data_IF_029980544824
#
_entry.id   IF_029980544824
#
_cell.length_a   1.000
_cell.length_b   1.000
_cell.length_c   1.000
_cell.angle_alpha   90.00
_cell.angle_beta   90.00
_cell.angle_gamma   90.00
#
_symmetry.space_group_name_H-M   'P 1'
#
loop_
_entity.id
_entity.type
_entity.pdbx_description
1 polymer ?
#
# COMPACT_ATOMS: atom_id res chain seq x y z
N UNK A 1 24.38 36.24 -31.75
CA UNK A 1 23.83 37.04 -31.06
C UNK A 1 22.18 36.32 -30.18
N UNK A 2 22.35 36.85 -29.47
CA UNK A 2 20.67 36.43 -28.07
C UNK A 2 20.14 37.42 -27.88
N UNK A 3 18.98 37.58 -28.11
CA UNK A 3 17.60 38.04 -27.28
C UNK A 3 16.74 36.93 -26.86
N UNK A 4 15.81 38.06 -25.73
CA UNK A 4 14.63 36.89 -24.87
C UNK A 4 13.71 36.92 -26.28
N UNK A 5 12.83 35.74 -26.22
CA UNK A 5 11.74 35.67 -26.70
C UNK A 5 10.49 36.59 -25.63
N UNK A 6 10.33 37.52 -25.77
CA UNK A 6 9.29 38.53 -25.04
C UNK A 6 8.44 39.13 -25.95
N UNK A 7 8.89 39.46 -27.05
CA UNK A 7 8.11 40.04 -28.02
C UNK A 7 8.33 42.15 -28.03
N UNK A 8 8.86 42.12 -27.15
CA UNK A 8 10.01 43.38 -26.85
C UNK A 8 11.51 43.63 -27.05
N UNK A 9 12.20 42.75 -26.90
CA UNK A 9 13.65 43.09 -27.45
C UNK A 9 13.71 42.36 -29.03
N UNK A 10 14.80 43.28 -29.32
CA UNK A 10 15.38 43.42 -30.88
C UNK A 10 16.57 42.88 -31.19
N UNK A 11 16.47 42.48 -32.42
CA UNK A 11 17.63 42.20 -33.13
C UNK A 11 18.27 42.89 -34.11
N UNK A 12 19.08 43.89 -34.43
CA UNK A 12 19.07 44.00 -35.63
C UNK A 12 19.62 43.20 -36.81
N UNK A 13 18.80 43.25 -38.18
CA UNK A 13 19.21 42.41 -39.05
C UNK A 13 19.80 43.53 -40.03
N UNK A 14 21.40 43.08 -40.51
CA UNK A 14 22.00 43.91 -41.86
C UNK A 14 22.45 43.25 -42.68
N UNK A 15 22.26 43.79 -44.01
CA UNK A 15 22.23 43.27 -45.04
C UNK A 15 23.50 44.16 -45.97
N UNK A 16 24.64 43.83 -46.28
CA UNK A 16 25.58 44.38 -46.93
C UNK A 16 25.19 43.85 -49.13
N UNK A 17 25.08 44.60 -49.66
CA UNK A 17 24.77 43.99 -51.33
C UNK A 17 25.86 44.48 -51.95
N UNK A 18 26.67 43.90 -52.29
CA UNK A 18 27.97 44.60 -53.31
C UNK A 18 27.88 44.40 -54.43
N UNK A 19 28.53 45.21 -55.52
CA UNK A 19 28.75 44.26 -56.58
C UNK A 19 30.11 44.07 -56.78
N UNK A 20 30.87 43.86 -57.98
CA UNK A 20 31.92 43.39 -58.29
C UNK A 20 33.26 43.54 -58.07
N UNK A 21 32.71 45.07 -58.17
CA UNK A 21 33.84 46.21 -57.71
C UNK A 21 34.04 46.57 -56.33
N UNK A 22 33.08 45.71 -55.19
CA UNK A 22 32.80 46.46 -53.71
C UNK A 22 32.33 47.47 -53.36
N UNK A 23 31.32 48.18 -54.66
CA UNK A 23 30.18 49.09 -54.40
C UNK A 23 29.21 48.32 -53.48
N UNK A 24 28.23 50.02 -52.45
CA UNK A 24 27.06 49.03 -52.17
C UNK A 24 26.39 49.32 -53.36
N UNK A 25 25.16 48.23 -53.74
CA UNK A 25 23.99 48.13 -54.49
C UNK A 25 22.83 49.16 -53.89
N UNK A 26 22.36 50.43 -53.80
CA UNK A 26 21.00 50.60 -53.57
C UNK A 26 20.15 50.38 -53.94
N UNK A 27 18.79 50.70 -53.60
CA UNK A 27 17.01 50.44 -54.35
C UNK A 27 17.03 49.15 -54.84
N UNK A 28 16.88 48.24 -53.95
CA UNK A 28 16.95 46.79 -54.40
C UNK A 28 15.56 46.49 -53.04
N UNK A 29 14.52 45.47 -53.60
CA UNK A 29 13.87 44.92 -52.69
C UNK A 29 14.57 43.81 -52.08
N UNK A 30 14.66 43.74 -51.08
CA UNK A 30 15.32 43.25 -49.86
C UNK A 30 14.39 43.09 -48.70
N UNK A 31 14.39 41.75 -48.42
CA UNK A 31 13.59 40.88 -47.61
C UNK A 31 14.08 40.17 -47.09
N UNK A 32 13.98 40.81 -45.25
CA UNK A 32 15.00 39.36 -44.28
C UNK A 32 13.51 38.62 -44.29
N UNK A 33 14.10 37.14 -44.16
CA UNK A 33 13.05 36.17 -43.55
C UNK A 33 13.50 35.29 -42.19
N UNK A 34 12.69 34.75 -41.54
CA UNK A 34 13.19 33.96 -40.39
C UNK A 34 12.44 32.49 -40.48
N UNK A 35 13.06 31.48 -40.24
CA UNK A 35 12.42 30.42 -40.20
C UNK A 35 11.82 29.90 -38.86
N UNK A 36 12.11 30.50 -38.06
CA UNK A 36 11.57 30.37 -36.49
C UNK A 36 10.22 30.95 -36.72
N UNK A 37 9.08 29.69 -36.25
CA UNK A 37 7.80 30.50 -35.73
C UNK A 37 7.26 31.28 -34.84
N UNK A 38 6.84 32.62 -34.84
CA UNK A 38 6.64 33.17 -34.33
C UNK A 38 7.55 34.10 -33.48
N UNK A 39 8.27 34.29 -34.38
CA UNK A 39 9.58 35.41 -34.70
C UNK A 39 8.77 36.38 -36.15
N UNK A 40 9.52 37.71 -36.07
CA UNK A 40 8.87 38.74 -36.66
C UNK A 40 9.56 39.52 -36.88
N UNK A 41 9.50 39.36 -38.36
CA UNK A 41 11.23 40.34 -39.14
C UNK A 41 10.45 41.74 -39.42
N UNK A 42 10.64 42.94 -39.25
CA UNK A 42 10.16 44.57 -39.13
C UNK A 42 9.97 44.51 -41.46
N UNK A 43 9.49 45.46 -41.38
CA UNK A 43 9.85 45.82 -42.88
C UNK A 43 11.56 46.11 -42.84
N UNK A 44 11.97 46.28 -44.01
CA UNK A 44 13.52 46.35 -44.20
C UNK A 44 13.75 47.95 -44.98
N UNK A 45 14.70 48.21 -44.18
CA UNK A 45 14.80 50.13 -44.30
C UNK A 45 16.20 50.06 -44.89
N UNK A 46 16.34 50.52 -46.17
CA UNK A 46 17.57 50.93 -47.08
C UNK A 46 18.26 52.51 -46.20
N UNK A 47 19.53 51.91 -46.00
CA UNK A 47 20.50 52.84 -45.10
C UNK A 47 21.12 54.11 -46.04
N UNK A 48 21.47 55.75 -45.67
CA UNK A 48 21.86 56.05 -46.42
C UNK A 48 23.42 55.81 -46.84
N UNK A 49 24.12 54.85 -46.72
CA UNK A 49 25.20 54.14 -47.00
C UNK A 49 24.69 53.44 -47.78
N UNK A 50 23.25 52.61 -48.16
CA UNK A 50 23.18 51.57 -49.49
C UNK A 50 22.96 50.33 -48.64
N UNK A 51 23.14 49.87 -47.34
CA UNK A 51 22.99 48.76 -46.90
C UNK A 51 21.45 48.65 -46.46
N UNK A 52 20.96 47.47 -46.23
CA UNK A 52 19.48 47.25 -45.92
C UNK A 52 19.65 46.86 -44.52
N UNK A 53 18.60 47.11 -43.54
CA UNK A 53 18.94 46.57 -42.59
C UNK A 53 16.76 46.31 -42.27
N UNK A 54 16.93 45.69 -41.16
CA UNK A 54 15.30 45.16 -40.29
C UNK A 54 15.73 44.56 -39.07
N UNK A 55 14.51 44.27 -38.28
CA UNK A 55 14.80 44.49 -37.09
C UNK A 55 13.93 42.64 -36.45
N UNK A 56 14.50 41.61 -36.22
CA UNK A 56 13.59 40.64 -35.25
C UNK A 56 13.21 40.55 -33.70
N UNK A 57 12.21 39.63 -33.65
CA UNK A 57 11.83 40.17 -32.65
C UNK A 57 11.04 38.53 -32.51
N UNK A 58 10.29 37.87 -31.40
CA UNK A 58 9.69 36.89 -31.26
C UNK A 58 9.13 36.28 -29.97
N UNK A 59 8.18 35.63 -29.79
CA UNK A 59 8.01 34.70 -28.64
C UNK A 59 8.33 33.53 -28.58
N UNK A 60 8.78 32.60 -29.46
CA UNK A 60 9.16 31.21 -29.49
C UNK A 60 10.50 31.53 -28.57
N UNK A 61 11.47 30.56 -27.87
CA UNK A 61 12.45 30.02 -27.53
C UNK A 61 13.22 29.55 -28.68
N UNK A 62 14.37 29.72 -29.50
CA UNK A 62 14.80 28.81 -30.32
C UNK A 62 16.05 29.62 -31.12
N UNK A 63 16.80 29.05 -32.12
CA UNK A 63 17.27 29.22 -33.45
C UNK A 63 16.53 30.34 -34.40
N UNK A 64 16.39 31.01 -34.45
CA UNK A 64 16.34 31.95 -35.96
C UNK A 64 17.50 32.10 -37.20
N UNK A 65 17.04 31.01 -38.09
CA UNK A 65 18.37 31.47 -39.08
C UNK A 65 17.76 32.23 -40.22
N UNK A 66 18.77 32.95 -40.24
CA UNK A 66 18.09 34.56 -41.40
C UNK A 66 18.17 34.07 -42.61
N UNK A 67 17.22 34.24 -43.73
CA UNK A 67 17.66 34.31 -44.94
C UNK A 67 17.47 35.59 -45.64
N UNK A 68 17.68 35.54 -46.73
CA UNK A 68 17.50 36.93 -48.19
C UNK A 68 16.70 37.07 -49.01
N UNK A 69 15.51 37.75 -49.33
CA UNK A 69 14.80 37.71 -50.30
C UNK A 69 15.29 38.53 -51.60
N UNK A 70 15.65 38.50 -52.46
CA UNK A 70 16.08 39.77 -53.25
C UNK A 70 15.03 39.61 -54.60
N UNK A 71 14.47 40.69 -54.78
CA UNK A 71 13.83 40.70 -55.65
C UNK A 71 12.47 40.17 -56.21
N UNK A 72 12.37 39.12 -54.55
CA UNK A 72 11.39 38.16 -54.86
C UNK A 72 11.71 36.86 -55.35
N UNK A 73 13.52 36.76 -55.23
CA UNK A 73 13.89 35.04 -55.44
C UNK A 73 14.97 34.81 -53.99
N UNK A 74 15.20 33.80 -53.58
CA UNK A 74 15.69 33.69 -52.49
C UNK A 74 17.72 33.78 -53.21
N UNK A 75 18.12 34.89 -52.29
CA UNK A 75 19.60 35.71 -52.55
C UNK A 75 20.50 35.17 -51.65
N UNK A 76 21.21 33.98 -52.30
CA UNK A 76 22.19 32.62 -51.04
C UNK A 76 23.45 33.87 -50.41
N UNK A 77 23.34 33.63 -49.30
CA UNK A 77 23.90 34.42 -47.91
C UNK A 77 24.47 33.09 -46.80
N UNK A 78 25.74 33.69 -46.45
CA UNK A 78 26.20 32.49 -45.54
C UNK A 78 24.76 33.13 -44.21
N UNK A 79 24.37 31.65 -44.05
CA UNK A 79 23.10 31.92 -42.78
C UNK A 79 23.75 32.95 -41.72
N UNK A 80 22.79 33.21 -41.14
CA UNK A 80 23.04 34.36 -39.85
C UNK A 80 21.89 33.72 -38.94
N UNK A 81 22.29 33.08 -37.48
CA UNK A 81 21.05 33.13 -36.98
C UNK A 81 21.31 33.75 -35.36
N UNK A 82 20.47 34.20 -35.17
CA UNK A 82 20.02 34.51 -33.99
C UNK A 82 19.31 33.51 -33.14
N UNK A 83 20.00 33.82 -31.31
CA UNK A 83 19.09 32.96 -30.93
C UNK A 83 18.20 33.66 -29.83
N UNK A 84 16.49 33.23 -29.80
CA UNK A 84 15.70 33.84 -28.69
C UNK A 84 15.82 32.88 -27.91
N UNK A 85 15.85 33.22 -26.11
CA UNK A 85 16.38 32.41 -24.99
C UNK A 85 14.50 33.07 -24.47
N UNK A 86 14.35 32.01 -24.01
CA UNK A 86 12.94 31.86 -23.01
C UNK A 86 13.03 33.05 -21.83
N UNK A 87 12.32 33.58 -21.38
CA UNK A 87 12.51 34.68 -20.68
C UNK A 87 12.24 33.88 -19.17
N UNK A 88 13.63 34.03 -18.66
CA UNK A 88 13.40 33.61 -17.01
C UNK A 88 12.99 34.60 -15.86
N UNK A 89 12.51 35.72 -16.69
CA UNK A 89 11.80 36.61 -15.71
C UNK A 89 10.12 36.67 -15.84
N UNK A 90 9.26 35.79 -16.25
CA UNK A 90 7.97 34.90 -16.61
C UNK A 90 8.01 33.52 -16.09
N UNK A 91 9.24 32.76 -15.76
CA UNK A 91 9.55 31.48 -15.30
C UNK A 91 8.28 31.14 -14.27
N UNK A 92 7.61 29.88 -14.72
CA UNK A 92 7.15 29.80 -13.48
C UNK A 92 6.88 28.21 -13.43
N UNK A 93 6.96 27.42 -12.43
CA UNK A 93 6.69 26.13 -12.60
C UNK A 93 5.16 25.67 -12.59
N UNK A 94 4.98 24.93 -13.86
CA UNK A 94 3.79 24.24 -14.64
C UNK A 94 3.06 23.37 -13.55
N UNK A 95 4.09 22.23 -13.52
CA UNK A 95 3.97 21.13 -13.18
C UNK A 95 4.92 20.62 -12.08
N UNK A 96 4.41 19.39 -11.27
CA UNK A 96 5.23 18.91 -10.76
C UNK A 96 4.55 17.72 -10.76
N UNK A 97 5.14 16.78 -11.20
CA UNK A 97 5.00 14.78 -10.87
C UNK A 97 5.62 14.16 -10.70
N UNK A 98 5.20 12.64 -10.28
CA UNK A 98 5.61 11.51 -10.07
C UNK A 98 5.95 11.02 -11.41
N UNK A 99 7.12 10.57 -11.48
CA UNK A 99 7.82 9.64 -12.97
C UNK A 99 7.68 8.22 -12.00
N UNK A 100 6.34 7.86 -12.31
CA UNK A 100 5.92 6.13 -12.61
C UNK A 100 4.14 6.00 -12.20
N UNK A 101 4.27 4.86 -11.84
CA UNK A 101 2.76 4.51 -11.13
C UNK A 101 2.47 4.12 -9.64
N UNK A 102 3.70 3.91 -9.08
CA UNK A 102 3.59 3.35 -7.71
C UNK A 102 3.78 4.54 -6.91
N UNK A 103 3.09 4.57 -5.95
CA UNK A 103 2.99 5.32 -4.61
C UNK A 103 3.58 5.15 -3.49
N UNK A 104 3.70 3.70 -3.59
CA UNK A 104 3.96 3.00 -1.93
C UNK A 104 5.54 1.81 -2.40
N UNK A 105 6.36 2.11 -1.46
CA UNK A 105 7.61 1.57 -1.65
C UNK A 105 7.71 1.64 0.04
N UNK A 106 9.36 0.36 0.06
CA UNK A 106 9.55 0.32 1.56
C UNK A 106 10.52 1.22 2.14
N UNK A 107 10.48 1.59 3.55
CA UNK A 107 10.97 2.24 4.54
C UNK A 107 12.60 1.41 4.23
N UNK A 108 13.05 1.30 3.50
CA UNK A 108 13.91 0.02 3.29
C UNK A 108 15.82 1.22 3.93
N UNK A 109 15.78 2.76 3.01
CA UNK A 109 16.92 3.35 3.06
C UNK A 109 17.63 3.42 1.68
N UNK A 110 16.84 2.96 0.63
CA UNK A 110 17.38 3.18 -0.85
C UNK A 110 16.39 2.65 -1.35
N UNK A 111 14.87 2.53 -1.24
CA UNK A 111 13.88 3.12 -2.22
C UNK A 111 14.07 4.47 -2.30
N UNK A 112 13.52 4.95 -3.77
CA UNK A 112 12.75 6.03 -4.22
C UNK A 112 11.80 6.37 -4.99
N UNK A 113 11.06 7.48 -4.64
CA UNK A 113 10.47 7.88 -5.74
C UNK A 113 10.72 9.39 -6.61
N UNK A 114 10.95 9.55 -7.95
CA UNK A 114 11.39 10.43 -9.28
C UNK A 114 10.13 10.95 -8.79
N UNK A 115 10.78 12.49 -8.71
CA UNK A 115 9.60 13.56 -9.07
C UNK A 115 10.48 14.80 -10.11
N UNK A 116 9.41 14.80 -11.43
CA UNK A 116 9.80 16.02 -12.03
C UNK A 116 9.44 17.36 -12.04
N UNK A 117 10.07 18.35 -11.85
CA UNK A 117 8.91 19.60 -12.07
C UNK A 117 9.28 20.19 -13.38
N UNK A 118 8.50 21.01 -14.16
CA UNK A 118 8.38 21.53 -15.56
C UNK A 118 7.91 23.03 -15.37
N UNK A 119 8.96 23.86 -15.61
CA UNK A 119 9.44 25.44 -15.40
C UNK A 119 8.94 26.34 -17.28
N UNK A 120 8.00 26.79 -17.44
CA UNK A 120 7.48 27.55 -18.54
C UNK A 120 7.45 29.37 -18.59
N UNK A 121 8.31 29.99 -19.24
CA UNK A 121 7.54 31.42 -19.46
C UNK A 121 6.22 31.51 -19.45
N UNK A 122 5.73 32.96 -19.61
CA UNK A 122 4.61 32.54 -19.84
C UNK A 122 4.44 32.70 -21.62
N UNK A 123 4.90 32.64 -22.60
CA UNK A 123 4.95 32.01 -24.28
C UNK A 123 5.06 30.71 -23.88
N UNK A 124 4.62 29.78 -23.13
CA UNK A 124 5.28 28.53 -22.93
C UNK A 124 6.37 28.01 -23.67
N UNK A 125 7.18 28.23 -23.27
CA UNK A 125 8.95 28.15 -23.64
C UNK A 125 9.59 27.68 -22.68
N UNK A 126 9.87 26.35 -22.65
CA UNK A 126 11.16 25.94 -21.36
C UNK A 126 11.81 27.17 -21.09
N UNK A 127 12.36 27.09 -19.81
CA UNK A 127 13.23 27.89 -19.24
C UNK A 127 14.12 26.82 -18.78
N UNK A 128 15.43 26.71 -19.41
CA UNK A 128 17.00 26.77 -18.50
C UNK A 128 17.15 27.40 -17.63
N UNK A 129 18.07 26.38 -16.70
CA UNK A 129 19.26 27.20 -15.82
C UNK A 129 17.80 27.99 -14.64
N UNK A 130 16.86 27.51 -14.68
CA UNK A 130 16.09 28.01 -12.87
C UNK A 130 15.92 26.96 -12.47
N UNK A 131 16.96 27.84 -10.97
CA UNK A 131 16.75 27.25 -9.44
C UNK A 131 15.66 26.74 -9.39
N UNK A 132 15.40 25.59 -8.82
CA UNK A 132 14.36 25.11 -8.47
C UNK A 132 14.60 24.38 -7.25
N UNK A 133 13.65 24.75 -5.88
CA UNK A 133 14.25 23.87 -4.75
C UNK A 133 12.71 22.80 -4.29
N UNK A 134 13.26 22.13 -3.64
CA UNK A 134 12.59 20.75 -3.48
C UNK A 134 12.29 20.86 -1.56
N UNK A 135 10.67 20.44 -1.43
CA UNK A 135 10.62 20.37 -0.06
C UNK A 135 9.80 19.40 0.10
N UNK A 136 9.54 18.61 1.23
CA UNK A 136 8.58 17.40 1.70
C UNK A 136 7.78 17.66 3.08
N UNK A 137 7.11 17.04 2.90
CA UNK A 137 6.13 16.78 4.60
C UNK A 137 6.71 16.04 5.51
N UNK A 138 7.17 14.48 4.77
CA UNK A 138 8.20 13.57 5.62
C UNK A 138 9.40 14.54 6.66
N UNK A 139 10.11 15.30 5.99
CA UNK A 139 10.87 16.01 7.07
C UNK A 139 12.07 14.90 7.28
N UNK A 140 12.99 14.68 7.90
CA UNK A 140 14.18 13.72 8.12
C UNK A 140 13.74 12.66 7.75
N UNK A 141 12.31 12.14 7.48
CA UNK A 141 12.02 10.31 7.71
C UNK A 141 12.25 10.18 6.01
N UNK A 142 12.55 11.28 5.16
CA UNK A 142 12.91 10.78 3.79
C UNK A 142 13.35 12.02 2.96
N UNK A 143 14.94 11.82 2.68
CA UNK A 143 15.45 12.91 1.76
C UNK A 143 15.28 12.94 0.50
N UNK A 144 15.64 14.11 0.20
CA UNK A 144 16.13 14.53 -1.50
C UNK A 144 17.67 13.81 -2.05
N UNK A 145 17.57 13.88 -2.96
CA UNK A 145 19.23 13.30 -3.99
C UNK A 145 19.57 14.55 -3.44
N UNK A 146 19.05 15.69 -4.10
CA UNK A 146 19.59 16.72 -4.13
C UNK A 146 18.26 18.23 -3.61
N UNK A 147 18.76 18.65 -2.54
CA UNK A 147 17.54 20.33 -2.51
C UNK A 147 17.34 21.06 -3.00
N UNK A 148 18.26 21.55 -4.17
CA UNK A 148 18.04 22.55 -5.39
C UNK A 148 18.68 22.01 -6.51
N UNK A 149 18.18 22.25 -7.65
CA UNK A 149 18.55 22.09 -9.18
C UNK A 149 18.23 22.94 -9.98
N UNK A 150 18.54 22.54 -11.11
CA UNK A 150 19.23 24.09 -12.32
C UNK A 150 17.99 23.03 -13.31
N UNK A 151 16.58 24.06 -13.83
CA UNK A 151 15.87 23.16 -15.18
C UNK A 151 16.88 23.04 -16.68
N UNK A 152 16.89 22.07 -16.90
CA UNK A 152 17.45 21.27 -18.38
C UNK A 152 17.08 22.38 -20.24
N UNK A 153 17.55 22.01 -20.55
CA UNK A 153 17.09 22.95 -21.88
C UNK A 153 15.10 22.58 -22.53
N UNK A 154 14.83 21.86 -21.66
CA UNK A 154 13.48 21.29 -21.95
C UNK A 154 12.84 21.91 -20.62
N UNK A 155 13.27 22.58 -19.96
CA UNK A 155 12.60 23.09 -18.82
C UNK A 155 12.51 22.13 -17.71
N UNK A 156 13.06 20.97 -17.59
CA UNK A 156 12.45 20.25 -16.35
C UNK A 156 13.85 20.15 -15.61
N UNK A 157 12.74 19.46 -14.25
CA UNK A 157 14.11 19.02 -13.22
C UNK A 157 13.85 17.84 -12.31
N UNK A 158 14.67 16.95 -11.88
CA UNK A 158 14.11 15.29 -11.77
C UNK A 158 15.55 15.69 -10.37
N UNK A 159 14.45 15.27 -9.08
CA UNK A 159 14.91 14.80 -8.45
C UNK A 159 14.14 13.59 -7.34
N UNK A 160 15.55 13.05 -6.83
CA UNK A 160 14.76 11.63 -6.16
C UNK A 160 14.36 12.03 -4.50
N UNK A 161 13.21 12.20 -4.20
CA UNK A 161 12.58 11.39 -2.70
C UNK A 161 13.35 9.72 -2.40
N UNK A 162 14.57 9.81 -1.44
CA UNK A 162 14.80 8.39 -0.91
C UNK A 162 14.06 8.02 0.70
N UNK A 163 13.84 6.96 0.66
CA UNK A 163 13.38 6.57 1.67
C UNK A 163 14.52 6.15 2.62
N UNK A 164 14.06 6.54 4.34
CA UNK A 164 14.85 6.20 5.44
C UNK A 164 14.76 4.51 5.94
N UNK A 165 15.16 4.06 7.17
CA UNK A 165 14.66 3.14 7.48
C UNK A 165 12.70 3.41 8.73
N UNK A 166 12.88 5.55 8.46
CA UNK A 166 11.75 5.08 8.81
C UNK A 166 10.74 5.16 8.39
N UNK A 167 9.43 4.83 8.38
CA UNK A 167 8.17 4.72 7.74
C UNK A 167 7.19 5.98 7.66
N UNK A 168 6.93 6.25 6.86
CA UNK A 168 6.72 7.56 6.90
C UNK A 168 5.02 7.81 5.55
N UNK A 169 4.26 8.04 5.79
CA UNK A 169 3.00 7.77 4.46
C UNK A 169 2.60 9.51 4.24
N UNK A 170 1.65 9.47 3.23
CA UNK A 170 1.09 10.93 2.53
C UNK A 170 1.83 11.73 2.58
N UNK A 171 3.35 11.53 2.01
CA UNK A 171 4.35 12.66 1.72
C UNK A 171 4.02 13.50 0.89
N UNK A 172 3.53 14.62 0.83
CA UNK A 172 3.34 15.50 -0.42
C UNK A 172 5.05 16.23 -0.37
N UNK A 173 5.29 16.40 -1.61
CA UNK A 173 6.32 16.69 -2.74
C UNK A 173 6.04 18.15 -2.98
N UNK A 174 7.31 19.03 -3.17
CA UNK A 174 6.78 20.63 -3.66
C UNK A 174 7.76 20.90 -4.17
N UNK A 175 7.91 21.67 -5.00
CA UNK A 175 9.18 22.45 -5.85
C UNK A 175 8.47 23.92 -5.96
N UNK A 176 9.33 24.69 -5.39
CA UNK A 176 9.39 26.66 -5.27
C UNK A 176 10.53 26.92 -6.30
N UNK A 177 10.16 27.80 -6.69
CA UNK A 177 10.87 28.94 -7.87
C UNK A 177 11.53 30.30 -6.90
N UNK A 178 12.08 30.50 -6.68
CA UNK A 178 12.72 31.97 -6.01
C UNK A 178 12.00 32.13 -4.62
N UNK A 179 11.00 33.29 -4.93
CA UNK A 179 9.76 33.70 -3.48
C UNK A 179 8.30 33.20 -4.30
N UNK A 180 8.43 32.61 -5.51
CA UNK A 180 6.87 31.85 -5.61
C UNK A 180 6.70 31.05 -4.77
N UNK A 181 4.70 31.00 -4.79
CA UNK A 181 4.30 29.80 -4.11
C UNK A 181 4.99 28.54 -4.76
N UNK A 182 4.91 27.76 -3.52
CA UNK A 182 5.59 26.23 -3.88
C UNK A 182 4.71 24.93 -4.53
N UNK A 183 4.61 24.91 -5.61
CA UNK A 183 3.87 24.01 -6.55
C UNK A 183 3.59 22.32 -5.85
N UNK A 184 2.58 21.94 -5.32
CA UNK A 184 2.70 20.70 -5.14
C UNK A 184 2.78 19.43 -5.96
N UNK A 185 3.39 18.66 -6.07
CA UNK A 185 3.15 17.58 -6.69
C UNK A 185 1.72 16.91 -6.59
N UNK A 186 1.11 16.36 -7.94
CA UNK A 186 0.08 15.98 -8.29
C UNK A 186 -0.48 14.17 -7.37
N UNK A 187 0.83 14.13 -7.07
CA UNK A 187 0.16 12.77 -5.88
C UNK A 187 1.37 12.96 -4.64
N UNK A 188 0.39 12.11 -3.60
CA UNK A 188 1.05 11.97 -2.34
C UNK A 188 1.67 10.25 -2.83
N UNK A 189 3.35 10.58 -1.82
CA UNK A 189 3.53 8.70 -1.87
C UNK A 189 4.14 8.78 -0.09
N UNK A 190 4.28 7.21 -0.20
CA UNK A 190 4.26 6.50 1.27
C UNK A 190 5.44 5.79 1.11
N UNK A 191 6.42 5.47 2.21
CA UNK A 191 7.52 4.34 2.43
C UNK A 191 6.44 3.52 3.89
N UNK A 192 6.49 2.31 3.64
CA UNK A 192 5.92 1.74 4.65
C UNK A 192 6.67 1.08 4.92
N UNK A 193 6.38 0.42 5.88
CA UNK A 193 6.76 -0.47 7.17
C UNK A 193 7.03 -1.80 6.72
N UNK A 194 8.13 -2.44 6.48
CA UNK A 194 8.09 -3.94 6.14
C UNK A 194 8.61 -4.62 7.19
N UNK A 195 7.63 -5.34 8.04
CA UNK A 195 7.74 -6.85 8.87
C UNK A 195 8.16 -7.79 8.31
N UNK A 196 8.96 -8.37 8.94
CA UNK A 196 8.96 -9.76 8.83
C UNK A 196 8.14 -10.84 9.78
N UNK A 197 7.42 -11.40 9.29
CA UNK A 197 6.49 -12.26 10.30
C UNK A 197 6.86 -13.59 9.97
N UNK A 198 6.74 -14.33 11.52
CA UNK A 198 7.10 -15.58 11.16
C UNK A 198 5.68 -16.06 12.09
N UNK A 199 5.59 -17.39 10.76
CA UNK A 199 4.31 -18.28 10.69
C UNK A 199 4.66 -19.83 11.17
N UNK A 200 3.54 -20.31 12.23
CA UNK A 200 3.98 -21.24 12.50
C UNK A 200 2.73 -22.17 12.28
N UNK A 201 2.92 -23.28 11.64
CA UNK A 201 1.17 -24.11 11.48
C UNK A 201 1.68 -25.47 12.25
N UNK A 202 0.64 -25.65 13.34
CA UNK A 202 0.50 -26.70 14.02
C UNK A 202 -1.02 -27.89 14.38
N UNK A 203 -0.45 -28.73 15.04
CA UNK A 203 -1.83 -29.55 14.82
C UNK A 203 -2.44 -28.75 16.52
N UNK A 204 -3.95 -28.97 15.75
CA UNK A 204 -4.83 -28.60 16.84
C UNK A 204 -4.97 -29.24 18.32
N UNK A 205 -4.59 -30.59 17.74
CA UNK A 205 -5.20 -31.61 19.15
C UNK A 205 -3.60 -32.36 19.87
N UNK A 206 -2.63 -32.78 19.04
CA UNK A 206 -1.50 -33.41 19.37
C UNK A 206 -1.13 -32.25 20.96
N UNK A 207 -0.51 -33.20 21.51
CA UNK A 207 -0.13 -32.27 23.01
C UNK A 207 1.24 -31.28 22.56
N UNK A 208 1.52 -30.34 23.27
CA UNK A 208 2.32 -29.13 23.10
C UNK A 208 1.87 -28.53 21.39
N UNK A 209 2.90 -27.58 20.97
CA UNK A 209 3.23 -27.34 19.65
C UNK A 209 3.61 -28.17 19.02
N UNK A 210 2.60 -29.33 18.51
CA UNK A 210 3.34 -30.43 17.65
C UNK A 210 3.29 -29.75 16.09
N UNK A 211 4.30 -29.68 15.21
CA UNK A 211 4.26 -29.13 13.98
C UNK A 211 3.67 -29.83 12.91
N UNK A 212 3.21 -29.41 12.05
CA UNK A 212 2.49 -30.04 10.39
C UNK A 212 3.49 -29.37 9.87
N UNK A 213 4.12 -30.53 9.58
CA UNK A 213 4.90 -30.92 8.16
C UNK A 213 4.31 -30.72 6.75
N UNK A 214 4.79 -30.10 5.73
CA UNK A 214 4.06 -30.61 4.61
C UNK A 214 2.56 -30.04 3.81
N UNK A 215 2.23 -28.41 5.50
CA UNK A 215 1.33 -27.67 5.28
C UNK A 215 1.36 -26.79 3.65
N UNK A 216 0.40 -26.81 3.23
CA UNK A 216 0.47 -25.71 2.22
C UNK A 216 0.02 -24.52 2.15
N UNK A 217 0.47 -23.53 2.12
CA UNK A 217 0.47 -22.33 3.08
C UNK A 217 -0.12 -21.62 2.07
N UNK A 218 -0.95 -20.38 1.24
CA UNK A 218 -0.89 -19.38 0.72
C UNK A 218 -1.89 -17.98 1.76
N UNK A 219 -1.09 -17.21 1.52
CA UNK A 219 -1.32 -15.66 1.77
C UNK A 219 -1.65 -14.99 0.63
N UNK A 220 -2.96 -14.08 0.45
CA UNK A 220 -3.53 -13.63 -0.35
C UNK A 220 -3.52 -11.66 0.01
N UNK A 221 -3.97 -10.56 -0.77
CA UNK A 221 -4.40 -9.80 -0.64
C UNK A 221 -5.90 -9.73 1.06
N UNK A 222 -6.32 -8.62 1.18
CA UNK A 222 -7.91 -8.79 2.07
C UNK A 222 -8.68 -9.13 1.45
N UNK A 223 -9.21 -8.96 0.04
CA UNK A 223 -10.12 -9.45 -0.88
C UNK A 223 -9.47 -10.52 -1.29
N UNK A 224 -8.79 -11.40 -1.18
CA UNK A 224 -8.29 -12.76 -1.39
C UNK A 224 -7.81 -12.52 -3.41
N UNK A 225 -7.83 -11.19 -3.43
CA UNK A 225 -7.36 -11.24 -5.57
C UNK A 225 -5.85 -11.17 -5.66
N UNK A 226 -4.87 -10.91 -4.61
CA UNK A 226 -3.67 -11.11 -4.98
C UNK A 226 -3.26 -12.31 -4.03
N UNK A 227 -2.24 -13.26 -4.94
CA UNK A 227 -1.36 -14.13 -4.18
C UNK A 227 -0.46 -13.27 -4.01
N UNK A 228 0.61 -13.32 -2.49
CA UNK A 228 1.04 -12.48 -1.95
C UNK A 228 2.31 -13.43 -1.64
N UNK A 229 2.35 -14.54 -1.08
CA UNK A 229 3.24 -15.37 -0.79
C UNK A 229 2.84 -16.94 -1.07
N UNK A 230 3.32 -17.77 -1.21
CA UNK A 230 3.07 -19.46 -1.33
C UNK A 230 4.12 -20.86 -0.35
N UNK A 231 3.78 -21.19 0.08
CA UNK A 231 5.00 -22.06 0.89
C UNK A 231 4.35 -23.69 0.97
N UNK A 232 5.20 -24.05 1.49
CA UNK A 232 4.82 -25.75 2.30
C UNK A 232 6.47 -25.77 3.36
N UNK A 233 5.35 -25.97 4.49
CA UNK A 233 5.96 -26.47 5.62
C UNK A 233 6.99 -27.50 5.63
N UNK A 234 8.19 -27.13 6.25
CA UNK A 234 9.03 -28.14 6.68
C UNK A 234 8.93 -29.22 7.82
N UNK A 235 9.48 -30.12 8.30
CA UNK A 235 9.99 -30.65 10.02
C UNK A 235 9.29 -29.87 10.97
N UNK A 236 9.80 -28.50 10.90
CA UNK A 236 9.68 -27.46 12.17
C UNK A 236 8.47 -26.96 11.77
N UNK A 237 7.28 -26.92 10.43
CA UNK A 237 6.08 -26.45 10.32
C UNK A 237 6.26 -24.79 10.35
N UNK A 238 7.58 -24.25 10.74
CA UNK A 238 7.59 -22.68 10.59
C UNK A 238 7.85 -22.02 9.22
N UNK A 239 7.76 -20.70 8.84
CA UNK A 239 8.56 -20.18 7.97
C UNK A 239 8.33 -18.65 8.09
N UNK A 240 8.89 -18.10 7.37
CA UNK A 240 8.77 -16.27 7.35
C UNK A 240 8.60 -15.60 5.87
N UNK A 241 7.69 -14.75 6.23
CA UNK A 241 7.28 -14.07 5.08
C UNK A 241 7.65 -12.38 5.37
N UNK A 242 8.20 -11.38 4.36
CA UNK A 242 7.92 -10.05 4.67
C UNK A 242 6.62 -9.41 3.96
N UNK A 243 6.11 -8.75 4.81
CA UNK A 243 4.72 -8.05 4.62
C UNK A 243 4.66 -6.72 5.15
N UNK A 244 3.84 -5.93 4.31
CA UNK A 244 3.72 -4.43 4.98
C UNK A 244 2.78 -4.63 5.71
N UNK A 245 2.20 -3.56 6.15
CA UNK A 245 1.50 -3.38 7.91
C UNK A 245 0.09 -3.67 7.06
N UNK A 246 -0.92 -4.59 7.14
CA UNK A 246 -2.35 -4.74 6.63
C UNK A 246 -2.91 -6.33 7.03
N UNK A 247 -3.90 -6.10 6.37
CA UNK A 247 -4.61 -7.43 6.92
C UNK A 247 -4.92 -8.66 5.37
N UNK A 248 -4.27 -10.00 5.66
CA UNK A 248 -4.08 -11.08 4.76
C UNK A 248 -4.96 -11.45 5.00
N UNK A 249 -6.03 -12.59 3.88
CA UNK A 249 -6.42 -13.85 3.81
C UNK A 249 -5.23 -14.79 3.46
N UNK A 250 -5.33 -15.92 4.39
CA UNK A 250 -4.33 -17.06 5.01
C UNK A 250 -4.93 -18.18 4.95
N UNK A 251 -5.02 -18.96 3.58
CA UNK A 251 -5.41 -20.59 3.09
C UNK A 251 -4.40 -21.35 3.14
N UNK A 252 -4.88 -23.14 4.27
CA UNK A 252 -4.30 -23.83 4.61
C UNK A 252 -4.47 -24.96 4.30
N UNK A 253 -3.61 -25.92 3.66
CA UNK A 253 -4.58 -27.21 3.42
C UNK A 253 -3.25 -28.39 3.58
N UNK A 254 -3.13 -29.28 4.51
CA UNK A 254 -2.99 -30.01 4.77
C UNK A 254 -3.47 -31.41 4.70
N UNK A 255 -2.74 -32.97 4.27
CA UNK A 255 -3.07 -33.84 4.57
C UNK A 255 -3.62 -34.59 5.83
N UNK A 256 -5.00 -34.97 5.64
CA UNK A 256 -5.52 -35.44 7.25
C UNK A 256 -5.98 -34.33 8.07
N UNK A 257 -6.48 -33.08 7.41
CA UNK A 257 -6.81 -31.64 8.60
C UNK A 257 -7.73 -31.51 7.76
N UNK A 258 -8.23 -30.44 8.09
CA UNK A 258 -9.58 -29.90 7.45
C UNK A 258 -8.91 -28.32 6.85
N UNK A 259 -9.30 -27.89 5.75
CA UNK A 259 -9.07 -26.84 5.14
C UNK A 259 -9.30 -25.47 6.40
N UNK A 260 -8.00 -24.80 6.61
CA UNK A 260 -8.05 -23.50 7.18
C UNK A 260 -8.14 -22.39 6.17
N UNK A 261 -8.86 -21.43 6.58
CA UNK A 261 -9.33 -20.36 6.02
C UNK A 261 -9.51 -19.11 6.97
N UNK A 262 -9.00 -17.88 6.84
CA UNK A 262 -9.22 -16.92 8.28
C UNK A 262 -8.31 -15.78 7.61
N UNK A 263 -7.94 -14.89 8.05
CA UNK A 263 -7.33 -13.99 8.60
C UNK A 263 -5.91 -13.50 9.44
N UNK A 264 -4.92 -12.74 8.88
CA UNK A 264 -4.02 -12.50 9.42
C UNK A 264 -3.86 -10.97 9.64
N UNK A 265 -3.60 -10.23 10.80
CA UNK A 265 -3.35 -8.80 10.66
C UNK A 265 -1.64 -8.30 11.28
N UNK A 266 -1.37 -7.99 10.11
CA UNK A 266 0.17 -7.43 10.74
C UNK A 266 0.44 -5.74 10.83
N UNK A 267 0.55 -5.31 11.67
CA UNK A 267 0.96 -3.95 12.17
C UNK A 267 1.74 -3.18 13.06
N UNK A 268 2.15 -2.26 13.21
CA UNK A 268 2.87 -1.68 13.75
C UNK A 268 2.77 -1.99 15.27
N UNK A 269 3.74 -2.10 16.27
CA UNK A 269 3.75 -2.66 17.79
C UNK A 269 2.90 -3.86 18.03
N UNK A 270 2.53 -4.80 17.11
CA UNK A 270 1.84 -6.07 17.31
C UNK A 270 2.69 -6.97 17.52
N UNK A 271 2.65 -8.39 17.94
CA UNK A 271 3.42 -9.50 17.47
C UNK A 271 3.49 -9.92 16.45
N UNK A 272 4.59 -10.06 15.92
CA UNK A 272 4.59 -10.82 14.47
C UNK A 272 5.02 -12.14 13.92
N UNK A 273 4.81 -13.11 15.24
CA UNK A 273 4.27 -14.11 15.58
C UNK A 273 2.94 -14.83 15.07
N UNK A 274 2.87 -15.43 14.38
CA UNK A 274 1.65 -16.07 14.05
C UNK A 274 1.60 -17.25 14.22
N UNK A 275 0.30 -17.92 15.13
CA UNK A 275 0.66 -19.48 14.89
C UNK A 275 -0.82 -19.80 14.94
N UNK A 276 -0.97 -20.98 13.59
CA UNK A 276 -1.97 -21.39 13.11
C UNK A 276 -2.55 -22.80 13.38
N UNK A 277 -3.64 -23.34 14.01
CA UNK A 277 -3.63 -24.53 14.37
C UNK A 277 -4.59 -25.31 13.56
N UNK A 278 -4.27 -26.47 12.70
CA UNK A 278 -4.84 -26.73 12.03
C UNK A 278 -5.82 -28.22 12.83
N UNK A 279 -7.01 -28.56 12.41
CA UNK A 279 -7.88 -29.51 12.94
C UNK A 279 -7.79 -30.59 12.18
N UNK A 280 -7.14 -31.73 12.72
CA UNK A 280 -6.76 -32.95 11.73
C UNK A 280 -8.45 -33.59 11.73
N UNK A 281 -8.63 -34.04 10.50
CA UNK A 281 -9.95 -34.74 10.20
C UNK A 281 -10.71 -35.28 11.19
N UNK A 282 -11.79 -35.31 11.55
CA UNK A 282 -12.61 -35.44 12.52
C UNK A 282 -13.37 -37.00 12.84
N UNK A 283 -13.04 -37.76 11.74
CA UNK A 283 -13.27 -39.21 12.23
C UNK A 283 -14.73 -39.36 12.20
N UNK A 284 -15.04 -39.85 13.39
CA UNK A 284 -16.11 -40.30 14.56
C UNK A 284 -16.74 -39.19 15.10
N UNK A 285 -15.79 -38.13 15.59
CA UNK A 285 -15.91 -37.63 16.72
C UNK A 285 -16.85 -36.54 16.01
N UNK A 286 -18.09 -35.65 16.90
CA UNK A 286 -18.83 -35.24 16.88
C UNK A 286 -18.71 -33.86 15.99
N UNK A 287 -17.33 -33.34 16.89
CA UNK A 287 -17.17 -31.81 16.22
C UNK A 287 -15.81 -31.23 17.31
N UNK A 288 -15.20 -30.45 16.90
CA UNK A 288 -14.56 -29.88 17.55
C UNK A 288 -14.60 -27.96 17.38
N UNK A 289 -13.83 -27.49 18.66
CA UNK A 289 -14.27 -25.91 18.76
C UNK A 289 -12.32 -25.74 19.16
N UNK A 290 -11.64 -24.92 18.55
CA UNK A 290 -10.67 -24.14 18.50
C UNK A 290 -11.12 -22.91 19.01
N UNK A 291 -10.08 -22.37 20.07
CA UNK A 291 -9.92 -20.86 20.39
C UNK A 291 -8.63 -20.71 19.57
N UNK A 292 -8.18 -19.79 19.60
CA UNK A 292 -6.75 -19.08 19.00
C UNK A 292 -7.29 -17.64 19.25
N UNK A 293 -6.01 -16.63 20.25
CA UNK A 293 -5.40 -15.75 20.44
C UNK A 293 -4.11 -15.43 19.98
N UNK A 294 -3.47 -14.05 19.40
CA UNK A 294 -2.60 -13.98 19.12
C UNK A 294 -1.54 -12.95 20.49
N UNK A 295 -2.76 -11.90 20.74
CA UNK A 295 -1.91 -10.76 21.39
C UNK A 295 -3.03 -11.37 23.55
N UNK A 296 -2.18 -10.24 24.06
CA UNK A 296 -3.12 -10.23 25.25
C UNK A 296 -4.77 -10.32 25.23
N UNK A 297 -5.24 -10.94 26.16
CA UNK A 297 -4.92 -11.51 27.47
C UNK A 297 -3.86 -12.69 27.25
N UNK A 298 -2.73 -12.59 28.24
CA UNK A 298 -2.09 -13.63 28.39
C UNK A 298 -2.41 -15.52 28.01
N UNK A 299 -3.91 -15.64 28.85
CA UNK A 299 -3.88 -16.92 29.09
C UNK A 299 -6.07 -16.72 28.70
N UNK A 300 -6.72 -17.27 27.78
CA UNK A 300 -8.09 -17.25 27.60
C UNK A 300 -8.18 -19.05 27.69
N UNK A 301 -9.43 -19.20 28.17
CA UNK A 301 -9.85 -20.38 28.68
C UNK A 301 -10.82 -20.89 28.12
N UNK A 302 -10.80 -21.79 27.64
CA UNK A 302 -12.59 -22.23 26.78
C UNK A 302 -13.10 -22.89 27.87
N UNK A 303 -14.24 -23.00 27.82
CA UNK A 303 -15.09 -23.55 28.50
C UNK A 303 -16.29 -24.19 27.70
N UNK A 304 -16.47 -25.27 28.07
CA UNK A 304 -17.72 -26.57 27.49
C UNK A 304 -18.28 -26.86 28.55
N UNK A 305 -20.39 -26.14 28.87
CA UNK A 305 -20.83 -26.89 29.23
C UNK A 305 -21.78 -27.50 28.33
N UNK A 306 -21.85 -29.14 28.58
CA UNK A 306 -22.28 -30.41 27.84
C UNK A 306 -23.46 -30.17 28.87
N UNK A 307 -25.15 -30.16 28.05
CA UNK A 307 -26.45 -31.07 28.75
C UNK A 307 -26.21 -32.11 29.50
N UNK A 308 -27.26 -32.52 30.06
CA UNK A 308 -27.19 -33.25 31.04
C UNK A 308 -27.26 -34.40 30.64
N UNK A 309 -26.50 -35.84 31.11
CA UNK A 309 -26.65 -36.91 30.81
C UNK A 309 -27.86 -37.85 31.79
N UNK A 310 -29.37 -37.75 31.37
CA UNK A 310 -29.93 -38.64 32.03
C UNK A 310 -30.36 -37.36 32.82
N UNK A 311 -30.38 -38.13 34.47
CA UNK A 311 -31.41 -36.61 35.39
C UNK A 311 -30.03 -35.77 36.67
N UNK A 312 -28.85 -36.09 35.77
CA UNK A 312 -27.81 -34.89 36.51
C UNK A 312 -27.71 -33.93 36.29
N UNK A 313 -26.59 -33.12 36.80
CA UNK A 313 -26.50 -31.72 36.24
C UNK A 313 -25.90 -31.40 35.06
N UNK A 314 -25.86 -30.26 34.39
CA UNK A 314 -24.48 -30.11 32.84
C UNK A 314 -23.35 -30.67 33.69
N UNK A 315 -22.40 -30.81 32.67
CA UNK A 315 -21.07 -31.39 33.17
C UNK A 315 -19.98 -30.27 32.16
N UNK A 316 -19.50 -30.17 33.18
CA UNK A 316 -18.45 -28.76 32.72
C UNK A 316 -16.98 -29.32 32.40
N UNK A 317 -16.61 -28.93 30.69
CA UNK A 317 -15.32 -29.22 30.23
C UNK A 317 -14.54 -27.98 30.10
N UNK A 318 -13.24 -27.89 31.41
CA UNK A 318 -12.66 -26.72 31.56
C UNK A 318 -11.49 -27.37 31.83
N UNK A 319 -10.18 -26.45 32.20
CA UNK A 319 -8.67 -26.83 32.32
C UNK A 319 -8.78 -27.83 33.74
N UNK A 320 -9.48 -27.39 34.57
CA UNK A 320 -9.21 -28.26 36.09
C UNK A 320 -10.26 -29.74 35.83
N UNK A 321 -11.24 -30.09 34.60
CA UNK A 321 -12.00 -31.13 34.48
C UNK A 321 -11.69 -31.34 32.75
N UNK A 322 -10.80 -31.69 32.24
CA UNK A 322 -10.25 -31.51 31.26
C UNK A 322 -10.77 -33.26 30.41
N UNK A 323 -11.53 -33.95 30.98
CA UNK A 323 -12.24 -34.97 30.36
C UNK A 323 -12.88 -35.26 31.29
N UNK A 324 -14.00 -34.79 32.13
CA UNK A 324 -15.04 -35.07 33.25
C UNK A 324 -15.86 -36.45 32.35
N UNK A 325 -16.25 -37.03 33.12
CA UNK A 325 -17.12 -38.85 32.87
C UNK A 325 -18.44 -38.08 32.32
N UNK A 326 -18.64 -38.87 31.50
CA UNK A 326 -20.64 -38.31 30.70
C UNK A 326 -20.53 -37.49 29.87
N UNK A 327 -19.21 -36.80 29.65
CA UNK A 327 -19.50 -35.55 28.87
C UNK A 327 -19.17 -35.66 27.50
N UNK A 328 -18.74 -36.67 27.16
CA UNK A 328 -17.92 -37.29 26.07
C UNK A 328 -17.13 -36.63 25.00
N UNK A 329 -16.23 -35.43 25.57
CA UNK A 329 -15.98 -34.54 24.81
C UNK A 329 -14.67 -33.87 26.23
N UNK A 330 -13.51 -33.46 25.47
CA UNK A 330 -12.48 -33.52 26.34
C UNK A 330 -11.55 -31.65 25.90
N UNK A 331 -11.06 -31.02 26.65
CA UNK A 331 -10.15 -30.35 26.27
C UNK A 331 -8.36 -30.63 26.23
N UNK A 332 -8.02 -31.11 25.14
CA UNK A 332 -7.40 -31.40 24.32
C UNK A 332 -6.04 -30.83 24.58
N UNK A 333 -5.96 -29.27 24.74
CA UNK A 333 -5.14 -28.21 23.97
C UNK A 333 -5.71 -27.29 25.67
N UNK A 334 -4.75 -27.05 26.14
CA UNK A 334 -4.71 -25.98 27.36
C UNK A 334 -3.88 -24.98 27.24
N UNK A 335 -3.63 -23.87 26.28
CA UNK A 335 -2.22 -22.92 26.02
C UNK A 335 -2.45 -22.18 26.91
N UNK A 336 -1.70 -21.55 27.61
CA UNK A 336 -1.52 -20.64 29.11
C UNK A 336 -0.98 -19.45 28.56
N UNK A 337 -0.47 -19.12 27.35
CA UNK A 337 0.39 -18.28 26.86
C UNK A 337 -0.30 -17.84 25.76
N UNK A 338 -0.44 -16.33 25.56
CA UNK A 338 -0.40 -16.26 23.78
C UNK A 338 0.77 -15.79 23.17
N UNK A 339 0.94 -16.18 21.76
CA UNK A 339 -0.08 -16.68 20.92
C UNK A 339 -0.05 -18.59 21.01
N UNK A 340 -1.71 -18.34 21.55
CA UNK A 340 -2.26 -19.21 22.47
C UNK A 340 -3.21 -19.92 21.59
N UNK A 341 -3.39 -21.51 21.91
CA UNK A 341 -4.50 -22.28 20.65
C UNK A 341 -5.28 -23.33 22.56
N UNK A 342 -6.30 -23.45 22.38
CA UNK A 342 -7.31 -24.50 23.08
C UNK A 342 -8.24 -24.98 22.13
N UNK A 343 -8.30 -25.89 22.56
CA UNK A 343 -9.22 -27.12 21.25
C UNK A 343 -9.86 -28.06 22.30
N UNK A 344 -11.43 -28.09 22.72
CA UNK A 344 -12.19 -28.94 22.75
C UNK A 344 -12.63 -30.03 21.54
N UNK A 345 -12.42 -31.36 21.66
CA UNK A 345 -12.56 -32.24 21.01
C UNK A 345 -14.37 -33.24 21.59
N UNK A 346 -15.33 -32.80 21.24
CA UNK A 346 -16.72 -33.57 21.43
C UNK A 346 -16.56 -34.61 20.52
N UNK A 347 -16.44 -35.49 21.24
CA UNK A 347 -16.35 -37.44 20.63
C UNK A 347 -17.72 -37.67 20.04
N UNK A 348 -18.68 -37.35 20.92
CA UNK A 348 -20.37 -37.83 20.74
C UNK A 348 -21.21 -37.01 21.61
N UNK A 349 -22.19 -36.63 20.70
CA UNK A 349 -23.24 -36.29 20.53
C UNK A 349 -24.73 -36.60 22.08
N UNK A 350 -25.05 -35.38 22.88
CA UNK A 350 -26.33 -35.67 23.63
C UNK A 350 -27.35 -34.36 23.12
N UNK A 351 -28.61 -34.84 24.00
CA UNK A 351 -29.82 -34.11 23.18
C UNK A 351 -29.44 -32.68 24.13
N UNK A 352 -30.18 -31.94 23.98
CA UNK A 352 -30.28 -30.88 24.35
C UNK A 352 -28.86 -29.48 23.93
N UNK A 353 -28.51 -28.79 24.75
CA UNK A 353 -27.96 -27.54 24.45
C UNK A 353 -26.43 -27.61 25.12
N UNK A 354 -25.51 -27.89 24.35
CA UNK A 354 -24.27 -27.43 24.49
C UNK A 354 -23.89 -25.58 24.57
N UNK A 355 -23.50 -25.16 25.69
CA UNK A 355 -22.61 -23.64 25.62
C UNK A 355 -20.98 -23.76 25.73
N UNK A 356 -20.77 -23.06 24.58
CA UNK A 356 -19.35 -22.55 24.69
C UNK A 356 -19.11 -21.38 25.00
N UNK A 357 -18.27 -20.95 25.73
CA UNK A 357 -17.28 -19.78 25.85
C UNK A 357 -16.47 -19.62 26.31
N UNK A 358 -15.61 -18.26 26.30
CA UNK A 358 -14.47 -17.85 26.52
C UNK A 358 -14.51 -16.87 27.81
N UNK A 359 -13.37 -17.50 28.82
CA UNK A 359 -13.31 -16.56 30.23
C UNK A 359 -11.99 -15.94 30.22
N UNK A 360 -11.82 -14.94 30.52
CA UNK A 360 -11.08 -13.91 30.67
C UNK A 360 -10.46 -14.36 31.89
N UNK A 361 -9.83 -15.11 32.26
CA UNK A 361 -9.64 -15.59 33.86
C UNK A 361 -8.56 -15.20 34.29
N UNK A 362 -7.02 -14.98 33.71
CA UNK A 362 -5.84 -14.37 34.69
C UNK A 362 -5.62 -12.92 33.86
N UNK A 363 -6.53 -12.64 33.02
CA UNK A 363 -6.09 -11.21 32.34
C UNK A 363 -6.62 -10.19 32.79
N UNK A 364 -5.90 -8.76 32.97
CA UNK A 364 -6.65 -7.55 32.92
C UNK A 364 -7.58 -7.58 32.36
N UNK A 365 -9.10 -6.25 32.71
CA UNK A 365 -9.67 -6.12 31.82
C UNK A 365 -8.97 -5.63 30.69
N UNK A 366 -9.75 -6.43 29.54
CA UNK A 366 -8.95 -6.19 28.19
C UNK A 366 -10.11 -6.63 27.04
N UNK A 367 -9.85 -5.56 25.81
CA UNK A 367 -10.91 -6.36 24.82
C UNK A 367 -10.11 -7.92 24.38
N UNK A 368 -10.57 -8.75 24.26
CA UNK A 368 -10.26 -10.17 23.63
C UNK A 368 -10.30 -10.13 22.34
N UNK A 369 -10.25 -8.80 21.46
CA UNK A 369 -10.18 -8.69 20.39
C UNK A 369 -9.41 -9.37 19.14
N UNK A 370 -8.15 -10.23 19.79
CA UNK A 370 -7.63 -11.38 19.10
C UNK A 370 -8.16 -12.52 18.92
N UNK A 371 -8.72 -13.14 19.94
CA UNK A 371 -9.43 -14.38 19.88
C UNK A 371 -10.71 -14.79 18.78
N UNK A 372 -10.13 -15.69 18.53
CA UNK A 372 -11.13 -16.22 17.46
C UNK A 372 -11.86 -17.78 17.61
N UNK A 373 -12.89 -18.39 18.16
CA UNK A 373 -13.02 -19.90 17.70
C UNK A 373 -13.58 -20.00 16.11
N UNK A 374 -13.37 -20.74 16.33
CA UNK A 374 -13.34 -21.85 15.36
C UNK A 374 -14.19 -23.44 15.64
N UNK A 375 -15.60 -23.54 14.91
CA UNK A 375 -16.50 -24.93 15.61
C UNK A 375 -16.40 -25.77 13.68
N UNK A 376 -15.66 -26.99 13.69
CA UNK A 376 -16.15 -28.07 13.41
C UNK A 376 -17.21 -28.89 13.88
N UNK A 377 -18.36 -29.36 13.00
CA UNK A 377 -18.40 -30.46 12.84
C UNK A 377 -18.79 -31.43 11.90
N UNK A 378 -18.51 -32.61 12.43
CA UNK A 378 -18.65 -33.46 11.54
C UNK A 378 -19.26 -33.73 10.41
N UNK A 379 -19.09 -34.39 9.37
CA UNK A 379 -19.84 -34.49 7.91
C UNK A 379 -21.08 -34.95 7.59
N UNK A 380 -21.39 -36.13 8.66
CA UNK A 380 -22.85 -37.30 9.05
C UNK A 380 -23.59 -36.80 9.53
N UNK A 381 -23.33 -35.45 10.10
CA UNK A 381 -24.28 -34.56 11.51
C UNK A 381 -25.31 -34.45 10.28
N UNK A 382 -27.03 -33.93 10.48
CA UNK A 382 -28.12 -33.77 10.12
C UNK A 382 -27.78 -32.13 10.27
N UNK A 383 -27.80 -30.82 9.64
CA UNK A 383 -27.58 -29.77 10.10
C UNK A 383 -29.17 -29.18 10.12
N UNK A 384 -29.48 -28.51 10.68
CA UNK A 384 -30.37 -27.23 10.59
C UNK A 384 -30.10 -26.09 9.93
N UNK A 385 -30.88 -25.13 9.31
CA UNK A 385 -30.49 -23.88 8.31
C UNK A 385 -29.80 -22.83 9.23
N UNK A 386 -29.07 -22.00 8.56
CA UNK A 386 -28.24 -21.37 9.36
C UNK A 386 -27.14 -21.78 9.89
N UNK A 387 -26.90 -23.31 10.13
CA UNK A 387 -25.83 -24.01 10.63
C UNK A 387 -24.79 -24.05 9.49
N UNK A 388 -23.44 -24.22 9.24
CA UNK A 388 -22.24 -24.62 8.19
C UNK A 388 -21.55 -25.45 9.36
N UNK A 389 -21.08 -26.36 8.46
CA UNK A 389 -19.95 -27.44 8.54
C UNK A 389 -19.19 -26.59 9.80
N UNK A 390 -18.73 -25.74 9.13
CA UNK A 390 -17.41 -24.79 9.56
C UNK A 390 -17.72 -23.83 10.45
N UNK A 391 -17.94 -23.16 10.98
CA UNK A 391 -17.92 -21.57 11.40
C UNK A 391 -17.35 -21.01 12.45
N UNK A 392 -16.86 -19.87 12.10
CA UNK A 392 -15.96 -18.82 12.73
C UNK A 392 -16.59 -17.75 13.90
N UNK A 393 -15.83 -17.54 14.86
CA UNK A 393 -16.86 -16.36 15.59
C UNK A 393 -15.52 -15.37 15.85
N UNK A 394 -15.49 -14.44 15.90
CA UNK A 394 -14.91 -13.27 16.62
C UNK A 394 -15.23 -12.65 17.82
N UNK A 395 -14.16 -12.41 18.54
CA UNK A 395 -14.12 -11.82 19.77
C UNK A 395 -15.02 -10.40 19.68
N UNK A 396 -15.68 -10.61 20.73
CA UNK A 396 -17.18 -8.87 20.75
C UNK A 396 -16.10 -7.75 20.81
N UNK A 397 -16.10 -6.31 20.19
CA UNK A 397 -15.26 -5.16 20.55
C UNK A 397 -15.11 -4.74 21.35
N UNK A 398 -15.60 -5.17 22.63
CA UNK A 398 -15.91 -4.68 23.95
C UNK A 398 -14.89 -5.09 24.79
N UNK A 399 -14.62 -4.30 26.12
CA UNK A 399 -13.95 -4.84 27.35
C UNK A 399 -14.37 -5.88 28.00
N UNK A 400 -14.05 -6.89 28.16
CA UNK A 400 -14.15 -8.41 29.02
C UNK A 400 -13.71 -8.05 29.90
N UNK A 401 -14.02 -7.67 31.10
CA UNK A 401 -13.44 -7.75 32.80
C UNK A 401 -13.25 -8.70 33.07
N UNK A 402 -12.00 -9.16 34.21
CA UNK A 402 -11.35 -10.03 34.30
C UNK A 402 -12.43 -11.08 35.75
N UNK A 403 -11.96 -12.45 34.71
CA UNK A 403 -13.02 -13.42 35.47
C UNK A 403 -14.80 -13.19 34.94
N UNK A 404 -14.76 -12.58 33.85
CA UNK A 404 -16.07 -12.40 32.97
C UNK A 404 -15.87 -13.23 31.65
N UNK A 405 -17.09 -13.72 31.05
CA UNK A 405 -16.85 -14.52 29.48
C UNK A 405 -17.79 -13.92 28.80
N UNK A 406 -16.88 -13.99 27.27
CA UNK A 406 -17.86 -14.27 26.28
C UNK A 406 -18.81 -15.85 25.60
N UNK A 407 -19.67 -15.42 26.00
CA UNK A 407 -20.45 -16.53 25.79
C UNK A 407 -20.30 -16.39 23.97
N UNK A 408 -19.85 -17.61 22.95
CA UNK A 408 -19.59 -17.62 21.70
C UNK A 408 -20.79 -17.93 21.22
N UNK A 409 -21.38 -19.08 21.41
CA UNK A 409 -22.43 -19.76 20.64
C UNK A 409 -23.31 -21.00 21.42
N UNK A 410 -24.38 -21.25 21.10
CA UNK A 410 -24.72 -22.65 21.60
C UNK A 410 -24.90 -23.50 20.61
N UNK A 411 -24.83 -24.83 20.93
CA UNK A 411 -24.88 -25.82 20.38
C UNK A 411 -26.15 -26.77 20.37
N UNK A 412 -27.21 -26.93 19.56
CA UNK A 412 -28.31 -27.52 20.13
C UNK A 412 -28.81 -28.60 19.67
N UNK A 413 -28.84 -30.30 20.02
CA UNK A 413 -29.12 -31.36 19.03
C UNK A 413 -30.35 -31.61 19.68
N UNK A 414 -30.93 -31.81 18.82
CA UNK A 414 -32.58 -32.10 19.04
C UNK A 414 -33.30 -33.22 19.57
N UNK A 415 -34.14 -33.42 19.95
CA UNK A 415 -34.77 -35.08 19.98
C UNK A 415 -34.42 -36.14 18.55
N UNK A 416 -34.31 -35.74 17.32
CA UNK A 416 -34.04 -36.07 15.76
C UNK A 416 -32.86 -36.04 15.51
N UNK A 417 -31.69 -35.75 16.44
CA UNK A 417 -30.41 -36.02 15.77
C UNK A 417 -30.11 -34.79 14.90
N UNK A 418 -30.71 -33.53 15.11
CA UNK A 418 -30.60 -32.52 14.11
C UNK A 418 -29.69 -31.06 14.70
N UNK A 419 -28.88 -30.80 14.56
CA UNK A 419 -27.85 -30.06 15.08
C UNK A 419 -27.55 -28.64 14.86
N UNK A 420 -27.98 -27.51 15.23
CA UNK A 420 -27.82 -26.55 15.41
C UNK A 420 -26.76 -25.14 15.93
N UNK A 421 -26.01 -24.63 15.52
CA UNK A 421 -25.26 -23.93 15.78
C UNK A 421 -25.91 -22.23 16.43
N UNK A 422 -26.32 -21.92 17.23
CA UNK A 422 -26.78 -20.88 17.40
C UNK A 422 -25.46 -19.35 18.12
N UNK A 423 -25.17 -18.85 17.25
CA UNK A 423 -24.35 -17.50 17.93
C UNK A 423 -25.12 -16.54 18.93
N UNK A 424 -24.06 -16.23 19.36
CA UNK A 424 -24.54 -15.15 20.58
C UNK A 424 -23.97 -14.26 21.16
N UNK A 425 -22.38 -14.38 20.65
CA UNK A 425 -21.79 -13.01 20.94
C UNK A 425 -21.54 -11.88 22.25
N UNK A 426 -22.35 -12.54 23.36
CA UNK A 426 -22.44 -11.30 24.60
C UNK A 426 -21.75 -11.74 25.47
N UNK A 427 -21.31 -10.85 25.93
CA UNK A 427 -20.16 -10.55 27.46
C UNK A 427 -21.27 -10.96 28.72
N UNK A 428 -20.68 -11.87 29.85
CA UNK A 428 -21.56 -12.14 30.72
C UNK A 428 -20.40 -11.92 32.40
N UNK A 429 -20.69 -11.74 33.37
CA UNK A 429 -20.44 -11.97 34.55
C UNK A 429 -20.64 -13.31 35.14
N UNK A 430 -21.38 -14.04 34.94
CA UNK A 430 -22.12 -14.97 35.27
C UNK A 430 -22.22 -16.06 34.66
N UNK A 431 -21.86 -17.07 35.01
CA UNK A 431 -21.22 -18.46 34.23
C UNK A 431 -22.54 -18.89 33.28
N UNK A 432 -22.90 -19.56 32.26
CA UNK A 432 -24.00 -19.72 31.48
C UNK A 432 -24.24 -21.25 32.43
N UNK A 433 -26.18 -21.06 33.07
CA UNK A 433 -25.97 -22.37 33.17
C UNK A 433 -26.47 -23.15 32.10
#
# INVERSE_FOLDING_TARGET
MIIVANDDEESTLTFILKDKFGNNIPSQDVKFKSDLTDSKVSTTTENPDGTYSAVLKGTKAGNANITIDLDGQAFAVVPVTVTLTSDTATAEIKDVFLSGVQDRKIANGTDFFEFIAEVRDVNDNPVNDVTINWTNTAGASATFSETSQQTDAEGKVKVKLISTKTPVYDIVVSAAQGTQVAVKAEKKVSFEELFSTSVFIIDAVAAGDTPVKGAHVEIFSEDGSELLHQTTTDATGKFKVDLVGGKYAVKITANNYDDYDDFMVVKSGADTNFKFALSPELGTDFGRIILQWSENPRDLDAHLQVPPVGSGDRIHVYHEHTKPAGADATLDKDDQYSPGIETITMTKSHKETYTYFVKNYAGPDAKLSTAKVQISLNKDLTLKPGTSRTMSFNAPDVNVAKSSQWIVFDIIVDANDEVQVVPKGTVSSAEPQ
#
